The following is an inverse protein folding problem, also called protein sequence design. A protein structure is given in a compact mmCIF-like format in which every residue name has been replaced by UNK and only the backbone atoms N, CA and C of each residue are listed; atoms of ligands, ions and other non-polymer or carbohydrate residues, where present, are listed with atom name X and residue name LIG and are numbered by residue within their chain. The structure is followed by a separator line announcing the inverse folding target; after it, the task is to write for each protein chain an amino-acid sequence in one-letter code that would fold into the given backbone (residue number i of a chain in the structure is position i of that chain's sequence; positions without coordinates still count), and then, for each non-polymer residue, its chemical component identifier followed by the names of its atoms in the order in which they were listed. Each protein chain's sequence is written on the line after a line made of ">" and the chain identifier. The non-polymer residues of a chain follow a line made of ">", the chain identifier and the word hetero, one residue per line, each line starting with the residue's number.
data_IF_930725630428
#
_entry.id   IF_930725630428
#
_cell.length_a   1.000
_cell.length_b   1.000
_cell.length_c   1.000
_cell.angle_alpha   90.00
_cell.angle_beta   90.00
_cell.angle_gamma   90.00
#
_symmetry.space_group_name_H-M   'P 1'
#
loop_
_entity.id
_entity.type
_entity.pdbx_description
1 polymer ?
#
# COMPACT_ATOMS: atom_id res chain seq x y z
N UNK A 1 -3.53 41.04 -27.15
CA UNK A 1 -4.91 40.13 -26.78
C UNK A 1 -3.68 38.47 -26.32
N UNK A 2 -3.57 38.62 -25.25
CA UNK A 2 -2.73 37.55 -24.94
C UNK A 2 -3.26 36.08 -24.57
N UNK A 3 -3.10 34.85 -24.85
CA UNK A 3 -3.80 33.79 -24.39
C UNK A 3 -3.09 33.29 -23.64
N UNK A 4 -3.40 33.13 -22.37
CA UNK A 4 -3.06 32.37 -21.56
C UNK A 4 -2.65 30.90 -21.62
N UNK A 5 -1.67 30.81 -21.54
CA UNK A 5 -0.94 28.97 -21.82
C UNK A 5 -1.77 28.21 -20.33
N UNK A 6 -2.51 27.41 -20.58
CA UNK A 6 -2.88 26.52 -19.76
C UNK A 6 -1.75 25.19 -19.43
N UNK A 7 -0.59 25.90 -18.50
CA UNK A 7 -0.21 24.44 -18.03
C UNK A 7 -0.48 23.32 -17.02
N UNK A 8 -0.80 22.21 -17.90
CA UNK A 8 -0.92 21.02 -17.69
C UNK A 8 0.12 20.85 -16.56
N UNK A 9 -0.19 20.63 -15.08
CA UNK A 9 0.34 19.59 -14.50
C UNK A 9 0.58 17.97 -15.06
N UNK A 10 1.39 17.99 -15.73
CA UNK A 10 1.61 16.27 -16.23
C UNK A 10 1.98 15.60 -14.36
N UNK A 11 0.97 14.54 -14.43
CA UNK A 11 1.51 13.96 -13.26
C UNK A 11 2.79 13.16 -13.20
N UNK A 12 3.85 13.35 -12.58
CA UNK A 12 5.19 12.58 -12.65
C UNK A 12 4.91 11.34 -12.16
N UNK A 13 5.18 10.06 -13.93
CA UNK A 13 4.91 8.95 -13.05
C UNK A 13 6.05 8.50 -12.29
N UNK A 14 6.94 8.43 -11.88
CA UNK A 14 8.27 8.19 -10.54
C UNK A 14 8.97 7.35 -11.41
N UNK A 15 9.59 7.39 -12.70
CA UNK A 15 11.04 6.19 -12.83
C UNK A 15 12.00 6.92 -12.13
N UNK A 16 12.64 5.46 -11.29
CA UNK A 16 13.92 5.86 -10.94
C UNK A 16 15.18 6.74 -11.73
N UNK A 17 16.05 7.08 -11.41
CA UNK A 17 16.87 7.98 -12.27
C UNK A 17 17.81 6.70 -12.14
N UNK A 18 18.08 6.17 -13.59
CA UNK A 18 19.42 5.58 -14.17
C UNK A 18 18.61 4.31 -15.05
N UNK A 19 17.44 4.03 -15.53
CA UNK A 19 16.93 3.10 -16.28
C UNK A 19 17.04 4.42 -17.70
N UNK A 20 17.44 3.51 -18.90
CA UNK A 20 16.63 4.10 -20.06
C UNK A 20 15.64 4.33 -20.14
N UNK A 21 15.23 5.50 -20.94
CA UNK A 21 13.99 5.88 -21.32
C UNK A 21 13.18 4.80 -22.32
N UNK A 22 12.21 4.15 -22.44
CA UNK A 22 11.42 3.60 -22.90
C UNK A 22 11.00 1.95 -22.58
N UNK A 23 11.26 1.32 -21.29
CA UNK A 23 10.67 0.11 -20.63
C UNK A 23 9.09 0.70 -19.80
N UNK A 24 8.45 0.07 -20.74
CA UNK A 24 7.39 -0.30 -19.29
C UNK A 24 7.60 -0.92 -18.54
N UNK A 25 7.05 -0.24 -17.02
CA UNK A 25 7.18 -0.57 -15.81
C UNK A 25 6.77 -2.47 -16.11
N UNK A 26 7.58 -3.36 -15.49
CA UNK A 26 6.85 -4.95 -15.49
C UNK A 26 6.22 -5.05 -13.95
N UNK A 27 6.26 -4.30 -13.08
CA UNK A 27 5.56 -4.19 -11.72
C UNK A 27 4.95 -2.42 -11.93
N UNK A 28 3.89 -2.59 -12.11
CA UNK A 28 3.34 -0.93 -11.37
C UNK A 28 2.32 -0.83 -9.65
N UNK A 29 2.84 -0.10 -9.80
CA UNK A 29 2.61 -0.16 -7.60
C UNK A 29 1.30 1.34 -8.11
N UNK A 30 0.06 1.24 -7.70
CA UNK A 30 -0.33 2.29 -7.82
C UNK A 30 -1.25 2.48 -6.71
N UNK A 31 -1.17 4.09 -6.11
CA UNK A 31 -1.76 3.72 -5.01
C UNK A 31 -0.71 5.45 -4.34
N UNK A 32 -1.34 6.03 -3.14
CA UNK A 32 -0.79 6.75 -2.37
C UNK A 32 0.83 6.88 -2.31
N UNK A 33 1.60 8.02 -2.16
CA UNK A 33 2.90 8.09 -2.18
C UNK A 33 2.90 7.82 -0.35
N UNK A 34 2.11 7.56 0.51
CA UNK A 34 1.83 7.53 1.45
C UNK A 34 1.97 5.89 1.60
N UNK A 35 1.61 5.00 0.85
CA UNK A 35 1.68 3.69 0.68
C UNK A 35 2.92 3.21 0.30
N UNK A 36 2.58 3.80 -0.94
CA UNK A 36 3.61 3.63 -2.35
C UNK A 36 5.12 4.57 -1.86
N UNK A 37 5.88 4.87 -0.81
CA UNK A 37 6.99 5.68 -0.70
C UNK A 37 7.90 5.36 -1.53
N UNK A 38 8.91 6.31 -2.13
CA UNK A 38 9.99 6.40 -2.94
C UNK A 38 11.18 5.81 -2.35
N UNK A 39 11.05 5.31 -1.01
CA UNK A 39 11.59 4.43 -0.80
C UNK A 39 11.81 2.66 -0.72
N UNK A 40 9.92 2.91 -0.43
CA UNK A 40 9.36 1.23 -0.89
C UNK A 40 9.70 1.13 -2.05
N UNK A 41 9.60 1.70 -3.13
CA UNK A 41 9.34 1.62 -4.59
C UNK A 41 11.34 1.23 -5.10
N UNK A 42 11.95 2.37 -4.06
CA UNK A 42 13.64 1.88 -4.43
C UNK A 42 13.80 0.11 -3.70
N UNK A 43 13.60 0.05 -2.36
CA UNK A 43 14.01 -1.51 -2.03
C UNK A 43 13.47 -2.41 -2.59
N UNK A 44 11.81 -2.15 -3.81
CA UNK A 44 11.25 -3.47 -4.60
C UNK A 44 11.57 -3.53 -5.21
N UNK A 45 12.68 -2.42 -6.49
CA UNK A 45 13.20 -2.65 -7.46
C UNK A 45 14.74 -3.14 -7.11
N UNK A 46 15.03 -2.92 -6.07
CA UNK A 46 16.65 -3.35 -5.59
C UNK A 46 16.51 -4.69 -5.50
N UNK A 47 15.26 -5.13 -4.62
CA UNK A 47 15.06 -6.92 -5.10
C UNK A 47 14.58 -7.56 -6.26
N UNK A 48 14.15 -6.93 -6.63
CA UNK A 48 13.46 -7.51 -8.05
C UNK A 48 14.02 -7.48 -9.33
N UNK A 49 15.73 -6.85 -8.84
CA UNK A 49 16.87 -6.71 -9.58
C UNK A 49 16.53 -6.03 -11.33
N UNK A 50 16.33 -7.07 -12.03
CA UNK A 50 15.79 -7.10 -13.69
C UNK A 50 14.23 -6.37 -14.00
N UNK A 51 13.63 -6.48 -12.95
CA UNK A 51 12.54 -5.95 -13.42
C UNK A 51 12.19 -4.68 -12.86
N UNK A 52 11.13 -4.08 -14.26
CA UNK A 52 11.16 -2.61 -13.78
C UNK A 52 10.19 -2.70 -13.13
N UNK A 53 10.28 -1.23 -12.12
CA UNK A 53 9.70 -1.37 -11.47
C UNK A 53 8.87 0.38 -11.24
N UNK A 54 7.79 1.02 -11.24
CA UNK A 54 7.02 2.01 -11.37
C UNK A 54 6.11 2.23 -10.55
N UNK A 55 5.68 3.55 -10.05
CA UNK A 55 4.58 4.27 -9.25
C UNK A 55 3.76 4.68 -9.91
N UNK A 56 2.57 4.76 -10.07
CA UNK A 56 1.57 5.68 -10.41
C UNK A 56 0.37 6.32 -9.22
N UNK A 57 0.64 7.63 -8.99
CA UNK A 57 0.06 8.20 -7.94
C UNK A 57 -1.87 7.57 -7.62
N UNK A 58 -2.34 7.41 -8.99
CA UNK A 58 -3.62 6.65 -8.94
C UNK A 58 -3.92 6.40 -10.33
N UNK A 59 -5.22 5.92 -10.13
CA UNK A 59 -5.65 4.88 -11.35
C UNK A 59 -6.07 5.66 -12.34
N UNK A 60 -6.23 7.24 -12.49
CA UNK A 60 -6.65 7.49 -13.65
C UNK A 60 -5.14 7.64 -14.44
N UNK A 61 -4.17 8.36 -13.25
CA UNK A 61 -2.84 8.00 -14.22
C UNK A 61 -2.57 7.52 -14.69
N UNK A 62 -2.40 5.94 -14.46
CA UNK A 62 -2.21 4.34 -14.73
C UNK A 62 -2.84 4.53 -16.41
N UNK A 63 -4.03 4.91 -16.13
CA UNK A 63 -5.17 4.60 -17.70
C UNK A 63 -5.02 5.85 -18.78
N UNK A 64 -4.54 7.09 -18.11
CA UNK A 64 -4.25 7.93 -19.25
C UNK A 64 -2.82 7.41 -20.17
N UNK A 65 -2.11 6.86 -19.33
CA UNK A 65 -0.51 6.42 -19.50
C UNK A 65 -0.75 5.27 -20.75
N UNK A 66 -2.01 4.07 -20.09
CA UNK A 66 -2.24 3.04 -20.99
C UNK A 66 -2.43 3.09 -22.32
N UNK A 67 -3.58 4.05 -22.43
CA UNK A 67 -4.07 4.65 -23.13
C UNK A 67 -2.89 5.63 -24.27
N UNK A 68 -2.08 6.07 -23.91
CA UNK A 68 -1.30 6.52 -25.19
C UNK A 68 0.09 5.72 -25.54
N UNK A 69 0.40 4.88 -24.21
CA UNK A 69 1.46 3.80 -24.91
C UNK A 69 1.22 3.09 -25.65
N UNK A 70 0.04 2.26 -25.32
CA UNK A 70 -0.43 0.97 -25.46
C UNK A 70 0.44 0.09 -24.79
N UNK A 71 0.97 -0.07 -23.96
CA UNK A 71 2.24 -0.74 -23.45
C UNK A 71 1.28 -1.34 -21.66
N UNK A 72 1.41 -2.58 -21.48
CA UNK A 72 0.78 -3.23 -19.91
C UNK A 72 1.42 -3.52 -18.89
N UNK A 73 1.86 -3.30 -17.94
CA UNK A 73 2.70 -4.01 -17.26
C UNK A 73 2.46 -5.40 -16.94
N UNK A 74 3.14 -5.91 -16.48
CA UNK A 74 2.57 -7.64 -16.11
C UNK A 74 1.96 -8.16 -14.88
N UNK A 75 2.17 -6.91 -13.78
CA UNK A 75 1.81 -6.94 -12.58
C UNK A 75 1.39 -5.49 -12.15
N UNK A 76 0.05 -5.43 -11.83
CA UNK A 76 -0.62 -4.15 -10.78
C UNK A 76 -0.79 -4.77 -9.68
N UNK A 77 -0.18 -3.61 -8.90
CA UNK A 77 -0.52 -3.70 -7.16
C UNK A 77 -1.33 -2.26 -7.03
N UNK A 78 -2.52 -2.17 -6.62
CA UNK A 78 -3.34 -1.35 -6.09
C UNK A 78 -3.24 -1.60 -4.87
N UNK A 79 -3.28 -0.14 -4.22
CA UNK A 79 -3.78 0.15 -2.69
C UNK A 79 -5.40 0.03 -2.25
N UNK A 80 -5.55 -0.06 -1.18
CA UNK A 80 -6.62 0.11 -0.78
C UNK A 80 -7.45 1.04 -0.92
N UNK A 81 -7.35 2.33 -0.66
CA UNK A 81 -7.54 3.93 -0.80
C UNK A 81 -8.03 3.72 -2.50
N UNK A 82 -6.88 3.31 -3.34
CA UNK A 82 -6.65 3.23 -4.92
C UNK A 82 -8.09 2.61 -5.23
N UNK A 83 -8.00 1.31 -4.48
CA UNK A 83 -9.12 0.40 -5.08
C UNK A 83 -10.93 1.09 -4.07
N UNK A 84 -10.48 1.52 -3.38
CA UNK A 84 -12.07 1.95 -2.86
C UNK A 84 -12.41 3.22 -3.73
N UNK A 85 -11.58 3.85 -4.47
CA UNK A 85 -12.02 5.67 -5.39
C UNK A 85 -12.27 4.84 -6.49
N UNK A 86 -12.31 3.44 -6.90
CA UNK A 86 -12.20 3.33 -8.77
C UNK A 86 -14.15 2.82 -8.82
N UNK A 87 -13.98 4.25 -10.36
CA UNK A 87 -15.43 4.09 -10.22
C UNK A 87 -16.13 3.09 -11.22
N UNK A 88 -17.13 2.73 -11.47
CA UNK A 88 -17.83 1.51 -12.11
C UNK A 88 -17.20 1.00 -12.99
N UNK A 89 -16.72 2.63 -14.27
CA UNK A 89 -16.02 2.65 -15.50
C UNK A 89 -14.46 1.89 -15.00
N UNK A 90 -13.70 3.00 -14.24
CA UNK A 90 -12.11 2.22 -13.59
C UNK A 90 -12.11 0.76 -13.12
N UNK A 91 -13.48 0.36 -12.07
CA UNK A 91 -13.66 -1.21 -12.64
C UNK A 91 -13.25 -2.20 -13.41
N UNK A 92 -14.37 -1.77 -14.59
CA UNK A 92 -14.82 -2.31 -15.49
C UNK A 92 -13.82 -2.45 -16.20
N UNK A 93 -12.86 -1.52 -16.72
CA UNK A 93 -11.53 -1.52 -17.49
C UNK A 93 -10.48 -2.47 -16.74
N UNK A 94 -10.66 -2.35 -14.97
CA UNK A 94 -9.54 -2.83 -14.61
C UNK A 94 -9.41 -4.60 -14.96
N UNK A 95 -10.80 -4.92 -14.95
CA UNK A 95 -11.15 -6.06 -14.89
C UNK A 95 -11.19 -6.69 -16.43
N UNK A 96 -10.74 -5.73 -17.54
CA UNK A 96 -10.67 -6.24 -18.59
C UNK A 96 -9.36 -6.45 -18.91
N UNK A 97 -8.68 -6.27 -18.45
CA UNK A 97 -7.24 -6.32 -18.75
C UNK A 97 -6.65 -7.66 -18.65
N UNK A 98 -6.97 -8.98 -19.49
CA UNK A 98 -6.90 -10.00 -19.09
C UNK A 98 -5.11 -10.55 -19.16
N UNK A 99 -4.61 -10.11 -19.55
CA UNK A 99 -3.01 -10.37 -19.46
C UNK A 99 -2.24 -10.10 -18.49
N UNK A 100 -2.93 -8.96 -17.93
CA UNK A 100 -2.00 -8.34 -16.72
C UNK A 100 -2.38 -9.03 -15.30
N UNK A 101 -1.82 -9.32 -14.27
CA UNK A 101 -1.70 -10.24 -13.30
C UNK A 101 -2.31 -9.04 -12.23
N UNK A 102 -3.05 -8.93 -11.19
CA UNK A 102 -3.40 -8.06 -10.47
C UNK A 102 -3.19 -8.58 -8.96
N UNK A 103 -2.78 -7.76 -8.08
CA UNK A 103 -3.01 -7.56 -6.78
C UNK A 103 -3.48 -6.66 -5.83
N UNK A 104 -3.90 -6.88 -5.08
CA UNK A 104 -4.45 -5.86 -3.95
C UNK A 104 -3.60 -5.85 -2.39
N UNK A 105 -2.93 -4.68 -2.48
CA UNK A 105 -2.27 -4.53 -1.01
C UNK A 105 -3.23 -3.62 0.08
N UNK A 106 -3.60 -4.12 0.82
CA UNK A 106 -4.85 -3.87 1.93
C UNK A 106 -4.14 -3.16 3.10
N UNK A 107 -4.40 -2.30 3.71
CA UNK A 107 -4.37 -1.38 4.92
C UNK A 107 -5.28 -2.18 6.21
N UNK A 108 -6.36 -2.90 5.80
CA UNK A 108 -7.23 -3.55 6.85
C UNK A 108 -8.03 -4.98 6.37
N UNK A 109 -8.11 -5.56 7.45
CA UNK A 109 -8.25 -7.30 6.92
C UNK A 109 -10.01 -7.15 6.54
N UNK A 110 -10.53 -6.01 6.91
CA UNK A 110 -11.83 -6.19 6.41
C UNK A 110 -11.97 -6.08 4.99
N UNK A 111 -11.30 -5.23 4.18
CA UNK A 111 -11.11 -5.09 2.98
C UNK A 111 -10.63 -5.94 2.65
N UNK A 112 -9.44 -6.27 3.01
CA UNK A 112 -8.92 -7.54 2.23
C UNK A 112 -9.62 -9.15 2.51
N UNK A 113 -10.45 -9.05 2.95
CA UNK A 113 -12.04 -10.07 3.26
C UNK A 113 -12.83 -9.98 2.08
N UNK A 114 -13.14 -8.24 2.02
CA UNK A 114 -14.12 -8.35 1.05
C UNK A 114 -13.92 -7.84 -0.59
N UNK A 115 -12.54 -7.94 -0.71
CA UNK A 115 -12.02 -8.41 -1.79
C UNK A 115 -12.38 -9.39 -2.54
N UNK A 116 -11.92 -10.29 -1.54
CA UNK A 116 -11.91 -12.22 -1.80
C UNK A 116 -13.27 -12.71 -1.74
N UNK A 117 -14.50 -11.96 -0.68
CA UNK A 117 -15.54 -12.22 -1.05
C UNK A 117 -16.53 -11.71 -2.75
N UNK A 118 -15.80 -10.50 -2.88
CA UNK A 118 -16.08 -10.33 -4.40
C UNK A 118 -16.05 -11.12 -5.77
N UNK A 119 -16.72 -12.14 -5.87
CA UNK A 119 -16.69 -13.36 -6.62
C UNK A 119 -15.72 -12.47 -8.34
N UNK A 120 -15.91 -11.49 -8.42
CA UNK A 120 -15.37 -10.79 -10.09
C UNK A 120 -14.03 -10.72 -10.04
N UNK A 121 -13.60 -9.82 -8.60
CA UNK A 121 -12.48 -9.34 -7.83
C UNK A 121 -11.59 -10.69 -7.60
N UNK A 122 -12.10 -11.85 -7.32
CA UNK A 122 -11.83 -12.78 -6.77
C UNK A 122 -11.19 -13.68 -8.03
N UNK A 123 -12.13 -13.44 -9.41
CA UNK A 123 -11.85 -14.93 -10.59
C UNK A 123 -10.28 -13.64 -10.95
N UNK A 124 -10.47 -12.56 -11.04
CA UNK A 124 -8.98 -11.90 -11.46
C UNK A 124 -7.87 -11.48 -10.61
N UNK A 125 -8.13 -11.48 -9.27
CA UNK A 125 -6.86 -10.99 -8.87
C UNK A 125 -6.55 -12.50 -8.49
N UNK A 126 -4.71 -12.39 -8.70
CA UNK A 126 -3.71 -13.20 -8.23
C UNK A 126 -3.27 -12.89 -6.89
N UNK A 127 -3.23 -12.14 -5.95
CA UNK A 127 -2.88 -12.01 -4.79
C UNK A 127 -3.37 -10.82 -4.30
N UNK A 128 -3.27 -11.01 -2.60
CA UNK A 128 -4.03 -10.35 -1.63
C UNK A 128 -3.35 -10.04 -0.95
N UNK A 129 -2.96 -9.21 0.60
CA UNK A 129 -1.55 -9.15 1.17
C UNK A 129 -1.62 -7.94 1.88
N UNK A 130 -1.37 -7.81 3.22
CA UNK A 130 -1.16 -6.86 4.04
C UNK A 130 0.16 -5.48 3.40
N UNK A 131 -0.75 -4.41 2.93
CA UNK A 131 0.33 -2.84 3.23
C UNK A 131 1.33 -2.75 4.49
N UNK A 132 0.46 -3.30 5.49
CA UNK A 132 1.14 -2.84 6.93
C UNK A 132 2.47 -4.19 7.54
N UNK A 133 2.59 -4.64 6.28
CA UNK A 133 3.42 -5.99 7.10
C UNK A 133 4.86 -5.14 7.45
N UNK A 134 6.05 -5.90 7.44
CA UNK A 134 7.02 -6.06 7.96
C UNK A 134 7.92 -5.63 6.29
N UNK A 135 9.12 -4.64 6.10
CA UNK A 135 9.65 -5.11 4.43
C UNK A 135 10.16 -6.29 4.35
N UNK A 136 10.84 -7.13 4.77
CA UNK A 136 11.11 -8.25 4.31
C UNK A 136 10.03 -9.61 3.91
N UNK A 137 8.60 -9.06 4.24
CA UNK A 137 7.69 -9.96 3.66
C UNK A 137 7.01 -9.16 2.85
N UNK A 138 7.26 -7.89 2.93
CA UNK A 138 6.86 -7.32 1.66
C UNK A 138 7.43 -7.82 0.09
N UNK A 139 8.89 -7.49 0.55
CA UNK A 139 9.87 -7.83 -0.40
C UNK A 139 9.76 -9.47 -0.71
N UNK A 140 9.63 -10.61 0.21
CA UNK A 140 9.32 -11.96 0.09
C UNK A 140 7.80 -11.99 -1.42
N UNK A 141 6.80 -11.19 -0.55
CA UNK A 141 5.50 -11.14 -1.36
C UNK A 141 5.38 -10.78 -2.51
N UNK A 142 6.28 -9.17 -2.70
CA UNK A 142 6.17 -8.97 -4.07
C UNK A 142 6.76 -9.83 -5.14
N UNK A 143 8.04 -10.22 -4.71
CA UNK A 143 8.61 -11.22 -5.87
C UNK A 143 8.29 -12.33 -5.83
N UNK A 144 7.65 -13.22 -5.57
CA UNK A 144 6.56 -14.50 -5.97
C UNK A 144 5.72 -13.57 -6.69
N UNK A 145 4.93 -12.62 -6.14
CA UNK A 145 3.93 -12.37 -7.36
C UNK A 145 4.67 -11.63 -8.55
N UNK A 146 5.47 -10.88 -8.83
CA UNK A 146 5.93 -10.84 -9.46
C UNK A 146 6.76 -11.54 -10.55
N UNK A 147 6.80 -13.20 -10.13
CA UNK A 147 7.52 -13.82 -11.06
C UNK A 147 6.27 -14.94 -10.82
N UNK A 148 4.93 -14.33 -11.35
CA UNK A 148 3.47 -15.13 -11.57
C UNK A 148 3.17 -16.16 -10.58
N UNK A 149 3.33 -16.14 -9.43
CA UNK A 149 2.99 -16.51 -7.88
C UNK A 149 2.00 -16.05 -7.80
N UNK A 150 0.90 -16.60 -6.83
CA UNK A 150 -0.06 -16.16 -6.01
C UNK A 150 0.37 -15.80 -4.71
N UNK A 151 -0.56 -15.51 -4.16
CA UNK A 151 -0.32 -15.03 -2.37
C UNK A 151 -1.64 -14.56 -2.20
N UNK A 152 -2.25 -14.88 -1.37
CA UNK A 152 -3.59 -14.75 -0.89
C UNK A 152 -3.05 -15.01 0.83
N UNK A 153 -3.79 -14.28 1.48
CA UNK A 153 -3.01 -14.15 3.28
C UNK A 153 -4.02 -14.83 3.77
N UNK A 154 -3.47 -16.19 4.43
CA UNK A 154 -4.55 -16.92 4.82
C UNK A 154 -5.68 -17.00 5.78
N UNK A 155 -5.40 -15.71 6.77
CA UNK A 155 -6.48 -15.01 7.32
C UNK A 155 -7.87 -14.45 6.24
N UNK A 156 -7.62 -14.09 5.12
CA UNK A 156 -8.36 -13.49 4.61
C UNK A 156 -9.51 -15.13 4.22
N UNK A 157 -8.84 -15.98 3.29
CA UNK A 157 -9.88 -17.53 3.11
C UNK A 157 -10.27 -18.10 4.17
N UNK A 158 -10.05 -18.38 5.51
CA UNK A 158 -10.30 -18.59 6.74
C UNK A 158 -11.61 -17.80 7.33
N UNK A 159 -13.05 -18.59 7.00
CA UNK A 159 -14.00 -18.32 7.77
C UNK A 159 -13.57 -18.21 9.12
N UNK A 160 -14.10 -17.20 9.84
CA UNK A 160 -14.14 -16.65 11.32
C UNK A 160 -14.10 -18.11 12.22
N UNK A 161 -12.94 -18.62 12.34
CA UNK A 161 -12.74 -19.92 13.51
C UNK A 161 -11.24 -20.08 13.68
N UNK A 162 -10.81 -19.94 12.31
CA UNK A 162 -8.78 -20.70 12.55
C UNK A 162 -8.18 -19.10 12.46
N UNK A 163 -8.26 -18.67 13.41
CA UNK A 163 -7.66 -16.99 13.48
C UNK A 163 -6.10 -17.50 14.25
N UNK A 164 -4.92 -17.57 13.42
CA UNK A 164 -3.47 -17.02 13.81
C UNK A 164 -4.10 -15.50 14.11
N UNK A 165 -4.24 -14.64 14.99
CA UNK A 165 -4.41 -13.64 15.66
C UNK A 165 -4.43 -12.77 14.92
N UNK A 166 -5.14 -12.21 14.01
CA UNK A 166 -5.16 -10.68 13.70
C UNK A 166 -5.27 -9.58 14.79
N UNK A 167 -3.69 -9.50 15.16
CA UNK A 167 -3.88 -7.86 16.12
C UNK A 167 -4.63 -8.11 16.09
N UNK A 168 -5.91 -8.27 17.72
CA UNK A 168 -6.86 -7.64 17.89
C UNK A 168 -7.07 -6.16 18.02
N UNK A 169 -7.53 -5.66 17.02
CA UNK A 169 -7.64 -3.64 17.13
C UNK A 169 -9.20 -3.79 18.09
N UNK A 170 -8.64 -2.88 19.19
CA UNK A 170 -9.74 -2.24 19.84
C UNK A 170 -10.53 -1.42 19.28
N UNK A 171 -11.57 -0.67 19.48
CA UNK A 171 -12.71 0.31 19.48
C UNK A 171 -12.43 0.96 18.76
N UNK A 172 -11.30 1.59 18.52
CA UNK A 172 -10.27 2.48 17.70
C UNK A 172 -9.89 2.57 16.60
N UNK A 173 -9.76 0.88 16.53
CA UNK A 173 -9.25 -0.15 15.19
C UNK A 173 -7.62 0.34 15.42
N UNK A 174 -6.79 0.15 15.99
CA UNK A 174 -5.77 0.12 16.71
C UNK A 174 -5.18 -1.13 17.32
N UNK A 175 -4.63 -1.19 16.70
CA UNK A 175 -3.52 -3.04 17.11
C UNK A 175 -2.94 -2.97 18.13
N UNK A 176 -2.78 -3.89 18.92
CA UNK A 176 -1.72 -3.89 20.23
C UNK A 176 -0.26 -3.35 19.78
N UNK A 177 0.43 -3.47 18.90
CA UNK A 177 1.48 -2.89 18.20
C UNK A 177 1.04 -0.88 18.15
N UNK A 178 0.39 -0.48 17.75
CA UNK A 178 0.17 0.63 17.34
C UNK A 178 -0.52 1.35 18.82
N UNK A 179 -0.81 0.72 19.91
CA UNK A 179 -1.15 0.97 21.18
C UNK A 179 0.21 0.94 21.84
N UNK A 180 0.88 -0.15 22.22
CA UNK A 180 2.40 0.10 22.87
C UNK A 180 3.11 1.23 22.04
N UNK A 181 3.38 1.72 20.91
CA UNK A 181 4.25 2.49 19.99
C UNK A 181 3.65 3.68 20.49
N UNK A 182 2.34 3.96 20.19
CA UNK A 182 1.51 5.36 20.62
C UNK A 182 1.72 5.82 21.99
N UNK A 183 1.79 4.51 23.01
CA UNK A 183 1.99 5.19 24.88
C UNK A 183 3.32 5.41 24.96
N UNK A 184 4.17 4.97 24.14
CA UNK A 184 5.67 5.39 24.23
C UNK A 184 5.90 6.58 23.59
N UNK A 185 5.04 6.96 22.58
CA UNK A 185 5.12 8.81 21.87
C UNK A 185 4.65 10.09 22.89
N UNK A 186 3.23 9.14 23.58
CA UNK A 186 2.35 10.01 24.77
C UNK A 186 3.52 10.11 26.09
N UNK A 187 4.58 8.91 26.04
CA UNK A 187 5.60 9.15 27.18
C UNK A 187 6.59 10.30 26.37
N UNK A 188 6.59 10.93 25.79
CA UNK A 188 7.49 11.37 25.22
C UNK A 188 8.73 10.43 24.34
N UNK A 189 9.07 9.77 24.11
CA UNK A 189 10.35 8.48 23.92
C UNK A 189 10.44 9.30 22.30
N UNK A 190 11.58 8.78 22.23
CA UNK A 190 12.04 8.92 20.61
C UNK A 190 12.15 8.07 19.60
N UNK A 191 11.96 7.91 18.27
CA UNK A 191 11.60 7.07 17.82
C UNK A 191 12.63 5.07 18.10
N UNK A 192 14.17 6.39 18.06
CA UNK A 192 15.10 5.36 18.48
C UNK A 192 14.95 4.52 19.89
N UNK A 193 14.29 5.00 20.78
CA UNK A 193 14.34 4.65 22.17
C UNK A 193 12.92 3.41 22.01
N UNK A 194 11.77 3.79 20.71
CA UNK A 194 11.26 3.11 21.34
C UNK A 194 10.76 2.04 20.17
N UNK A 195 12.33 2.19 19.32
CA UNK A 195 11.96 0.70 18.58
C UNK A 195 12.93 0.18 19.73
N UNK A 196 13.96 0.37 20.49
CA UNK A 196 14.83 -0.25 21.26
C UNK A 196 13.98 -1.12 22.57
N UNK A 197 12.96 -0.33 22.60
CA UNK A 197 11.85 -0.75 23.81
C UNK A 197 11.43 -2.01 23.31
N UNK A 198 10.97 -2.12 21.95
CA UNK A 198 10.02 -3.22 21.59
C UNK A 198 10.15 -3.97 20.66
N UNK A 199 11.93 -4.01 20.39
CA UNK A 199 12.46 -5.16 19.76
C UNK A 199 12.26 -4.75 18.06
N UNK A 200 12.15 -3.61 17.50
CA UNK A 200 11.38 -3.04 16.19
C UNK A 200 13.05 -1.84 15.37
N UNK A 201 12.74 -2.22 14.42
CA UNK A 201 13.40 -0.64 13.66
C UNK A 201 12.85 0.45 13.73
N UNK A 202 13.83 1.26 13.86
CA UNK A 202 13.13 3.02 13.60
C UNK A 202 12.19 2.80 12.69
N UNK A 203 12.71 2.61 11.37
CA UNK A 203 11.76 2.61 10.07
C UNK A 203 10.09 1.97 10.87
N UNK A 204 10.19 0.62 11.37
CA UNK A 204 8.94 -0.03 11.76
C UNK A 204 8.21 0.99 12.76
N UNK A 205 9.10 1.33 14.03
CA UNK A 205 7.79 1.91 14.65
C UNK A 205 7.48 3.57 13.70
N UNK A 206 8.34 4.14 13.07
CA UNK A 206 7.24 5.15 11.94
C UNK A 206 6.25 4.79 11.42
N UNK A 207 6.72 3.43 10.72
CA UNK A 207 5.30 3.09 10.28
C UNK A 207 3.79 2.77 11.06
N UNK A 208 4.27 1.88 12.32
CA UNK A 208 3.54 1.84 13.19
C UNK A 208 2.76 3.41 13.81
N UNK A 209 3.55 4.22 13.68
CA UNK A 209 2.67 5.69 14.19
C UNK A 209 2.25 6.24 13.27
N UNK A 210 2.69 6.03 11.90
CA UNK A 210 2.20 6.45 10.88
C UNK A 210 0.54 5.90 10.70
N UNK A 211 0.65 4.89 10.60
CA UNK A 211 -0.98 4.14 10.47
C UNK A 211 -1.87 4.49 11.77
N UNK A 212 -1.11 4.72 12.65
CA UNK A 212 -1.89 5.04 14.13
C UNK A 212 -2.75 6.57 14.18
N UNK A 213 -1.40 7.67 13.04
CA UNK A 213 -1.66 8.60 12.82
C UNK A 213 -3.51 8.85 11.94
N UNK A 214 -2.78 8.08 11.22
CA UNK A 214 -4.43 7.75 10.19
C UNK A 214 -5.57 7.36 10.72
N UNK A 215 -5.75 6.51 11.66
CA UNK A 215 -6.69 5.59 12.46
C UNK A 215 -7.55 6.85 13.21
N UNK A 216 -6.26 7.82 14.25
CA UNK A 216 -6.69 8.77 15.07
C UNK A 216 -6.80 9.95 14.52
N UNK A 217 -7.03 9.94 13.23
CA UNK A 217 -6.90 11.07 12.39
C UNK A 217 -6.48 12.47 12.39
N UNK A 218 -5.05 12.01 13.26
CA UNK A 218 -3.81 12.59 13.79
C UNK A 218 -3.24 13.24 12.78
N UNK A 219 -2.75 14.50 12.43
CA UNK A 219 -1.78 15.30 11.57
C UNK A 219 -0.02 14.96 11.54
N UNK A 220 -0.04 14.85 13.23
CA UNK A 220 1.53 14.78 13.95
C UNK A 220 1.62 14.36 14.64
N UNK A 221 3.05 13.45 15.64
CA UNK A 221 2.87 12.84 16.40
C UNK A 221 2.59 13.57 17.57
N UNK A 222 2.66 14.93 17.81
CA UNK A 222 2.14 15.60 19.12
C UNK A 222 0.43 15.70 19.07
N UNK A 223 -0.23 15.52 18.12
CA UNK A 223 -1.30 15.54 17.80
C UNK A 223 -1.99 13.87 18.32
N UNK A 224 -1.26 13.41 17.80
CA UNK A 224 -1.52 11.74 17.84
C UNK A 224 -1.35 11.09 19.52
N UNK A 225 -0.29 11.83 20.35
CA UNK A 225 0.20 11.78 22.05
C UNK A 225 -1.58 12.42 22.74
N UNK A 226 -1.79 13.52 21.89
CA UNK A 226 -2.91 14.30 22.98
C UNK A 226 -4.37 13.41 22.73
N UNK A 227 -4.45 12.98 21.49
CA UNK A 227 -5.76 12.69 21.50
C UNK A 227 -5.38 10.73 22.05
N UNK A 228 -4.55 10.09 21.66
CA UNK A 228 -4.09 9.04 22.51
C UNK A 228 -4.53 8.70 23.76
N UNK A 229 -4.22 9.74 24.77
CA UNK A 229 -3.98 10.35 26.26
C UNK A 229 -5.37 10.71 26.70
N UNK A 230 -6.61 11.16 25.56
CA UNK A 230 -7.78 12.01 25.88
C UNK A 230 -8.71 10.55 25.54
N UNK A 231 -8.34 9.31 24.89
CA UNK A 231 -8.95 8.55 25.02
C UNK A 231 -9.20 6.94 25.85
N UNK A 232 -8.01 7.63 26.64
CA UNK A 232 -7.84 6.39 28.09
C UNK A 232 -7.92 7.15 28.93
N UNK A 233 -8.72 8.38 29.07
CA UNK A 233 -8.93 9.25 30.84
C UNK A 233 -10.30 8.61 30.78
#
# INVERSE_FOLDING_TARGET
>A
MSIASCDGVASEILVLPGQPARRTAEVLLIGTQCNFSHNLIAATSQELGHITVAAAPSFHDFRSLAELTHEQPTLLVLDEPTMRGLTKDDRTYLLGLAEVALAVAFCTGAFGRACYEDEELRQRMTSIFPLNCRLDVWLSVIKLVAHGGNYILPEIISPAGIVAPVPATDELGLTRRQHDVLRLVADGQSNKRIASALGLSVHTVKLHLRNANLRLGAHNRTEAAMRYRTLRS
#
